data_IF_365384133286
#
_entry.id   IF_365384133286
#
_cell.length_a   1.000
_cell.length_b   1.000
_cell.length_c   1.000
_cell.angle_alpha   90.00
_cell.angle_beta   90.00
_cell.angle_gamma   90.00
#
_symmetry.space_group_name_H-M   'P 1'
#
loop_
_entity.id
_entity.type
_entity.pdbx_description
1 polymer ?
#
# COMPACT_ATOMS: atom_id res chain seq x y z
N UNK A 1 10.35 11.96 8.33
CA UNK A 1 10.55 10.77 8.37
C UNK A 1 12.09 10.55 7.27
N UNK A 2 12.36 11.31 6.01
CA UNK A 2 13.57 11.10 5.10
C UNK A 2 14.82 11.52 6.28
N UNK A 3 14.86 12.53 6.87
CA UNK A 3 16.05 12.98 7.97
C UNK A 3 16.38 11.65 8.90
N UNK A 4 15.44 11.20 9.36
CA UNK A 4 15.26 10.13 10.07
C UNK A 4 15.68 9.03 9.01
N UNK A 5 15.69 8.38 8.22
CA UNK A 5 16.09 7.37 7.06
C UNK A 5 17.67 7.86 6.82
N UNK A 6 17.95 9.15 6.55
CA UNK A 6 19.10 9.65 6.25
C UNK A 6 20.02 9.48 7.69
N UNK A 7 20.00 9.72 8.88
CA UNK A 7 20.72 9.52 10.19
C UNK A 7 20.84 8.11 10.44
N UNK A 8 19.72 6.99 10.01
CA UNK A 8 20.37 5.46 10.51
C UNK A 8 20.53 5.03 9.45
N UNK A 9 21.23 5.76 8.56
CA UNK A 9 21.72 4.52 7.34
C UNK A 9 20.45 3.83 6.52
N UNK A 10 19.10 3.93 6.13
CA UNK A 10 18.66 3.49 5.78
C UNK A 10 17.96 4.02 4.71
N UNK A 11 17.99 2.91 3.33
CA UNK A 11 17.69 3.20 1.97
C UNK A 11 16.63 3.82 1.95
N UNK A 12 16.91 4.76 0.94
CA UNK A 12 15.74 6.08 -0.05
C UNK A 12 15.88 6.16 -0.63
N UNK A 13 14.74 7.15 -1.50
CA UNK A 13 15.32 7.85 -2.53
C UNK A 13 16.31 9.26 -2.21
N UNK A 14 16.64 9.60 -2.69
CA UNK A 14 17.89 10.84 -2.48
C UNK A 14 16.56 11.90 -2.99
N UNK A 15 16.33 12.96 -1.34
CA UNK A 15 16.14 14.17 -1.80
C UNK A 15 16.25 15.24 -1.09
N UNK A 16 15.31 16.70 -1.14
CA UNK A 16 15.41 17.63 -0.58
C UNK A 16 14.13 18.11 0.47
N UNK A 17 14.36 19.28 1.01
CA UNK A 17 13.41 20.00 1.95
C UNK A 17 13.36 21.28 1.85
N UNK A 18 12.20 21.83 0.89
CA UNK A 18 12.00 23.40 0.64
C UNK A 18 11.01 23.95 1.48
N UNK A 19 10.96 25.14 1.72
CA UNK A 19 9.90 25.99 2.15
C UNK A 19 10.18 27.49 1.33
N UNK A 20 11.40 27.79 0.35
CA UNK A 20 11.56 28.52 -0.40
C UNK A 20 11.40 28.27 -1.88
N UNK A 21 10.69 28.78 -2.74
CA UNK A 21 9.91 28.55 -4.00
C UNK A 21 11.56 28.00 -4.89
N UNK A 22 12.39 29.68 -4.58
CA UNK A 22 13.29 29.23 -5.52
C UNK A 22 14.56 28.63 -5.40
N UNK A 23 14.58 28.21 -4.09
CA UNK A 23 15.32 27.08 -3.85
C UNK A 23 14.62 25.86 -4.26
N UNK A 24 13.76 25.69 -4.30
CA UNK A 24 12.90 24.07 -4.64
C UNK A 24 12.97 24.10 -6.31
N UNK A 25 12.66 25.33 -6.93
CA UNK A 25 13.24 25.13 -8.30
C UNK A 25 14.68 24.78 -8.87
N UNK A 26 15.44 25.41 -8.45
CA UNK A 26 17.06 25.12 -8.71
C UNK A 26 16.92 23.98 -8.53
N UNK A 27 16.97 23.25 -7.06
CA UNK A 27 16.80 21.47 -7.21
C UNK A 27 16.16 20.49 -8.22
N UNK A 28 15.11 21.10 -8.53
CA UNK A 28 14.82 20.49 -9.81
C UNK A 28 15.31 20.44 -11.09
N UNK A 29 15.67 21.94 -11.39
CA UNK A 29 16.89 21.96 -12.13
C UNK A 29 17.78 21.03 -12.23
N UNK A 30 18.45 21.41 -10.98
CA UNK A 30 20.27 20.39 -11.11
C UNK A 30 19.67 18.63 -11.10
N UNK A 31 18.36 18.16 -10.93
CA UNK A 31 18.28 17.04 -10.90
C UNK A 31 17.65 16.42 -12.22
N UNK A 32 16.35 17.20 -12.53
CA UNK A 32 15.67 16.51 -14.10
C UNK A 32 14.68 15.85 -13.63
N UNK A 33 13.56 16.20 -14.69
CA UNK A 33 12.05 15.15 -13.84
C UNK A 33 12.93 13.61 -14.60
N UNK A 34 12.18 12.35 -15.15
CA UNK A 34 11.21 12.48 -13.92
C UNK A 34 11.46 12.82 -12.14
N UNK A 35 10.98 13.44 -11.98
CA UNK A 35 11.16 13.75 -10.00
C UNK A 35 9.53 13.82 -9.08
N UNK A 36 9.63 13.28 -8.27
CA UNK A 36 8.72 13.54 -7.17
C UNK A 36 8.49 14.19 -6.12
N UNK A 37 7.42 15.34 -6.13
CA UNK A 37 6.91 16.20 -5.42
C UNK A 37 5.89 15.78 -4.22
N UNK A 38 6.15 15.95 -2.46
CA UNK A 38 5.30 15.83 -1.78
C UNK A 38 5.39 16.93 -1.05
N UNK A 39 4.13 17.08 -0.14
CA UNK A 39 3.59 18.04 0.71
C UNK A 39 4.01 17.43 2.36
N UNK A 40 5.26 18.10 2.74
CA UNK A 40 6.13 17.51 3.90
C UNK A 40 4.43 17.93 5.10
N UNK A 41 3.49 16.59 5.14
CA UNK A 41 2.37 16.39 6.50
C UNK A 41 0.84 15.80 6.08
N UNK A 42 -0.13 16.09 6.58
CA UNK A 42 -0.84 14.68 6.27
C UNK A 42 -1.98 15.27 5.04
N UNK A 43 -1.06 15.00 4.35
CA UNK A 43 -2.21 15.31 3.05
C UNK A 43 -3.10 13.89 2.73
N UNK A 44 -3.07 13.37 3.12
CA UNK A 44 -4.15 12.04 2.90
C UNK A 44 -3.95 10.94 1.40
N UNK A 45 -2.90 11.08 1.34
CA UNK A 45 -2.13 10.35 -0.45
C UNK A 45 -2.14 11.26 -1.40
N UNK A 46 -3.04 12.67 -1.06
CA UNK A 46 -2.94 13.73 -2.20
C UNK A 46 -2.11 14.73 -2.86
N UNK A 47 -1.29 14.74 -1.50
CA UNK A 47 0.06 15.49 -1.25
C UNK A 47 1.33 15.07 -2.32
N UNK A 48 1.44 13.93 -3.03
CA UNK A 48 2.20 12.97 -3.86
C UNK A 48 1.94 13.65 -5.41
N UNK A 49 2.95 14.02 -6.12
CA UNK A 49 2.92 14.67 -7.21
C UNK A 49 4.10 13.96 -8.34
N UNK A 50 3.82 13.42 -9.07
CA UNK A 50 5.06 12.82 -9.85
C UNK A 50 5.30 13.52 -11.25
N UNK A 51 5.99 14.27 -11.09
CA UNK A 51 6.07 15.22 -12.48
C UNK A 51 7.13 14.69 -13.62
N UNK A 52 6.63 14.50 -14.71
CA UNK A 52 7.15 14.19 -15.75
C UNK A 52 8.12 15.03 -16.76
N UNK A 53 7.74 16.58 -16.78
CA UNK A 53 8.31 17.48 -16.86
C UNK A 53 8.97 18.85 -15.87
N UNK A 54 9.49 19.29 -16.15
CA UNK A 54 10.36 20.61 -15.59
C UNK A 54 8.77 21.39 -14.58
N UNK A 55 7.85 21.69 -16.03
CA UNK A 55 6.68 22.65 -15.67
C UNK A 55 6.04 22.02 -14.69
N UNK A 56 5.73 20.58 -14.66
CA UNK A 56 4.85 19.99 -13.69
C UNK A 56 5.10 20.44 -12.62
N UNK A 57 6.92 20.32 -12.72
CA UNK A 57 7.30 19.72 -11.27
C UNK A 57 7.27 21.16 -10.44
N UNK A 58 7.75 22.53 -11.24
CA UNK A 58 7.77 24.06 -11.12
C UNK A 58 5.79 24.25 -10.00
N UNK A 59 4.89 23.53 -10.99
CA UNK A 59 3.70 24.38 -10.57
C UNK A 59 3.50 23.20 -9.51
N UNK A 60 3.51 22.17 -9.16
CA UNK A 60 3.37 20.97 -8.03
C UNK A 60 4.29 21.68 -7.32
N UNK A 61 5.48 22.61 -7.23
CA UNK A 61 6.30 23.29 -6.05
C UNK A 61 5.60 24.54 -5.62
N UNK A 62 4.89 25.37 -6.93
CA UNK A 62 4.27 26.70 -6.37
C UNK A 62 2.98 26.70 -5.83
N UNK A 63 2.30 25.58 -6.20
CA UNK A 63 0.51 25.09 -5.85
C UNK A 63 0.64 24.68 -4.10
N UNK A 64 1.92 23.48 -3.96
CA UNK A 64 1.86 23.55 -2.53
C UNK A 64 2.40 24.75 -1.88
N UNK A 65 3.59 25.39 -1.72
CA UNK A 65 4.16 26.20 -0.95
C UNK A 65 3.17 27.49 -1.11
N UNK A 66 2.88 28.12 -1.96
CA UNK A 66 2.35 29.34 -2.24
C UNK A 66 0.64 29.32 -2.24
N UNK A 67 -0.06 28.63 -2.66
CA UNK A 67 -1.37 27.82 -2.94
C UNK A 67 -2.12 27.81 -1.82
N UNK A 68 -1.78 27.39 -0.59
CA UNK A 68 -2.15 26.58 0.22
C UNK A 68 -3.28 25.54 0.30
N UNK A 69 -3.27 24.87 -0.70
CA UNK A 69 -4.21 23.91 -1.08
C UNK A 69 -4.10 22.64 -0.28
N UNK A 70 -2.74 22.55 0.40
CA UNK A 70 -2.79 21.72 2.03
C UNK A 70 -2.61 21.83 2.98
N UNK A 71 -3.02 23.34 3.38
CA UNK A 71 -3.15 24.14 4.35
C UNK A 71 -1.69 23.96 5.35
N UNK A 72 -1.44 24.16 6.57
CA UNK A 72 -0.19 23.74 7.43
C UNK A 72 0.56 22.68 6.18
N UNK A 73 0.18 21.71 5.99
CA UNK A 73 1.18 20.26 5.23
C UNK A 73 2.27 20.65 4.13
N UNK A 74 0.96 22.14 3.57
CA UNK A 74 1.80 22.79 1.98
C UNK A 74 2.97 23.85 2.58
N UNK A 75 3.08 24.37 3.50
CA UNK A 75 4.63 25.34 3.96
C UNK A 75 5.93 24.50 4.05
N UNK A 76 6.25 23.40 3.54
CA UNK A 76 7.34 22.89 3.01
C UNK A 76 7.24 21.63 2.02
N UNK A 77 7.88 21.13 1.12
CA UNK A 77 7.85 20.13 0.07
C UNK A 77 9.07 19.48 -0.09
N UNK A 78 8.71 18.26 0.28
CA UNK A 78 10.30 17.23 -0.02
C UNK A 78 9.97 16.96 -1.49
N UNK A 79 11.29 17.00 -1.97
CA UNK A 79 11.27 16.73 -3.31
C UNK A 79 12.25 15.65 -3.32
N UNK A 80 11.83 14.72 -4.31
CA UNK A 80 12.68 13.28 -4.56
C UNK A 80 13.20 12.60 -5.45
N UNK A 81 14.00 11.96 -5.87
CA UNK A 81 14.39 11.41 -6.99
C UNK A 81 13.06 10.40 -6.60
N UNK A 82 13.15 10.09 -8.59
CA UNK A 82 11.45 8.92 -9.20
C UNK A 82 12.29 8.03 -9.00
N UNK A 83 12.01 7.11 -8.19
CA UNK A 83 12.70 5.57 -7.89
C UNK A 83 11.58 4.59 -9.05
N UNK A 84 11.92 3.57 -9.65
CA UNK A 84 11.83 2.63 -10.67
C UNK A 84 12.12 1.11 -10.39
N UNK A 85 10.68 0.54 -10.46
CA UNK A 85 10.80 -0.79 -10.21
C UNK A 85 9.36 -1.20 -9.29
N UNK A 86 9.34 -2.20 -8.89
CA UNK A 86 7.83 -2.84 -8.21
C UNK A 86 8.04 -2.09 -6.90
N UNK A 87 6.61 -1.92 -6.30
CA UNK A 87 5.93 -1.11 -4.94
C UNK A 87 5.88 -2.91 -4.72
N UNK A 88 6.60 -2.86 -3.21
CA UNK A 88 5.78 -4.00 -2.41
C UNK A 88 5.77 -3.56 -1.09
N UNK A 89 5.04 -3.80 -0.47
CA UNK A 89 4.50 -3.52 1.15
C UNK A 89 4.99 -4.47 2.19
N UNK A 90 5.81 -3.76 2.77
CA UNK A 90 6.20 -4.38 3.74
C UNK A 90 5.97 -4.55 5.19
N UNK A 91 5.07 -5.12 6.00
CA UNK A 91 4.21 -5.02 7.27
C UNK A 91 5.38 -5.62 8.15
N UNK A 92 5.10 -5.24 9.45
CA UNK A 92 5.36 -5.49 10.59
C UNK A 92 4.97 -5.14 11.78
N UNK A 93 4.72 -6.71 12.71
CA UNK A 93 4.81 -6.16 13.91
C UNK A 93 5.98 -5.51 15.43
N UNK A 94 5.64 -4.43 16.06
CA UNK A 94 7.02 -4.20 16.27
C UNK A 94 6.34 -3.79 17.98
N UNK A 95 7.15 -4.30 19.18
CA UNK A 95 7.22 -4.09 20.81
C UNK A 95 8.22 -3.18 21.14
N UNK A 96 9.14 -2.43 20.20
CA UNK A 96 9.50 -1.10 21.06
C UNK A 96 11.08 -1.78 20.95
N UNK A 97 11.10 -3.42 20.54
CA UNK A 97 12.81 -3.84 20.76
C UNK A 97 12.63 -5.04 19.60
N UNK A 98 11.36 -5.81 20.07
CA UNK A 98 11.51 -7.33 19.44
C UNK A 98 10.14 -7.10 17.89
N UNK A 99 10.52 -7.49 17.08
CA UNK A 99 10.16 -7.26 15.38
C UNK A 99 9.42 -8.54 15.15
N UNK A 100 8.46 -8.93 14.80
CA UNK A 100 7.50 -9.80 13.85
C UNK A 100 6.76 -9.67 12.50
N UNK A 101 7.80 -10.40 11.80
CA UNK A 101 6.98 -9.65 10.54
C UNK A 101 6.24 -10.32 9.80
N UNK A 102 5.30 -9.67 9.25
CA UNK A 102 3.91 -10.31 8.87
C UNK A 102 4.13 -10.61 7.30
N UNK A 103 3.11 -11.57 6.59
CA UNK A 103 2.93 -11.82 5.08
C UNK A 103 3.38 -10.42 4.27
N UNK A 104 3.84 -10.55 3.58
CA UNK A 104 4.21 -9.54 2.43
C UNK A 104 3.09 -9.59 1.69
N UNK A 105 2.79 -8.49 0.91
CA UNK A 105 1.71 -7.65 0.01
C UNK A 105 2.62 -6.71 -1.34
N UNK A 106 2.01 -6.77 -2.14
CA UNK A 106 1.36 -5.81 -3.05
C UNK A 106 0.35 -5.03 -3.24
N UNK A 107 -0.13 -3.75 -3.46
CA UNK A 107 -0.70 -2.98 -4.03
C UNK A 107 -1.12 -2.60 -5.21
N UNK A 108 -2.26 -1.78 -6.03
CA UNK A 108 -2.51 -1.14 -6.88
C UNK A 108 -3.36 0.24 -6.47
N UNK A 109 -2.14 0.92 -6.76
CA UNK A 109 -2.95 2.50 -6.24
C UNK A 109 -3.16 3.08 -7.22
N UNK A 110 -3.37 3.06 -8.49
CA UNK A 110 -3.20 3.80 -9.75
C UNK A 110 -5.16 3.35 -9.38
N UNK A 111 -6.12 4.46 -10.44
CA UNK A 111 -7.68 3.51 -10.61
C UNK A 111 -7.97 3.10 -11.60
N UNK A 112 -7.45 2.93 -12.47
CA UNK A 112 -7.66 2.24 -13.84
C UNK A 112 -6.51 1.06 -14.08
N UNK A 113 -7.16 0.37 -15.06
CA UNK A 113 -6.53 -1.02 -15.07
C UNK A 113 -5.06 -0.38 -15.95
N UNK A 114 -3.82 -1.46 -15.98
CA UNK A 114 -2.66 -1.28 -16.13
C UNK A 114 -1.86 -0.11 -15.41
N UNK A 115 -2.53 0.34 -14.47
CA UNK A 115 -2.10 0.97 -13.40
C UNK A 115 -1.38 2.68 -13.95
N UNK A 116 -3.01 3.10 -14.68
CA UNK A 116 -3.56 4.12 -15.14
C UNK A 116 -4.52 5.27 -14.34
N UNK A 117 -4.39 6.17 -14.72
CA UNK A 117 -5.00 7.11 -14.14
C UNK A 117 -4.78 7.70 -12.47
N UNK A 118 -5.65 8.74 -11.69
CA UNK A 118 -4.79 8.82 -10.63
C UNK A 118 -5.02 7.78 -9.52
N UNK A 119 -3.80 8.36 -8.68
CA UNK A 119 -3.38 7.31 -7.61
C UNK A 119 -4.59 7.36 -6.65
N UNK A 120 -4.73 6.21 -5.83
CA UNK A 120 -6.27 6.35 -4.78
C UNK A 120 -5.55 5.98 -3.60
N UNK A 121 -6.14 5.37 -2.41
CA UNK A 121 -6.33 4.51 -1.36
C UNK A 121 -5.64 3.20 -1.80
N UNK A 122 -5.48 2.65 -2.69
CA UNK A 122 -5.59 1.77 -3.14
C UNK A 122 -6.92 0.44 -3.72
N UNK A 123 -6.62 0.08 -5.30
CA UNK A 123 -7.63 -0.62 -5.90
C UNK A 123 -7.83 -2.28 -5.54
N UNK A 124 -6.99 -2.36 -4.75
CA UNK A 124 -6.82 -3.55 -4.70
C UNK A 124 -5.17 -4.57 -4.14
N UNK A 125 -5.19 -5.81 -3.69
CA UNK A 125 -3.93 -5.81 -2.96
C UNK A 125 -3.83 -7.50 -3.34
N UNK A 126 -2.86 -8.16 -3.18
CA UNK A 126 -2.61 -9.90 -2.80
C UNK A 126 -1.34 -9.96 -2.26
N UNK A 127 -1.65 -11.18 -1.40
CA UNK A 127 -0.25 -11.86 -0.52
C UNK A 127 -0.23 -13.08 -0.95
N UNK A 128 1.58 -13.30 -1.07
CA UNK A 128 2.31 -12.90 -0.83
C UNK A 128 2.56 -11.76 -1.90
N UNK A 129 3.97 -11.61 -1.50
CA UNK A 129 4.41 -10.29 -2.83
C UNK A 129 5.38 -11.47 -3.72
N UNK A 130 4.98 -11.58 -4.96
CA UNK A 130 6.52 -12.43 -5.24
C UNK A 130 7.71 -11.74 -5.55
N UNK A 131 8.00 -10.81 -5.54
CA UNK A 131 8.99 -9.97 -5.82
C UNK A 131 9.68 -9.64 -4.53
N UNK A 132 9.19 -9.78 -3.43
CA UNK A 132 9.61 -10.34 -2.72
C UNK A 132 10.43 -11.50 -2.04
N UNK A 133 11.56 -12.38 -2.70
CA UNK A 133 11.47 -13.35 -2.09
C UNK A 133 12.33 -13.53 -0.91
N UNK A 134 13.06 -15.11 -0.10
CA UNK A 134 13.79 -15.05 0.94
C UNK A 134 15.01 -14.42 1.27
N UNK A 135 15.74 -13.93 0.17
CA UNK A 135 16.97 -13.55 0.40
C UNK A 135 16.55 -11.43 0.58
N UNK A 136 15.76 -11.16 -0.41
CA UNK A 136 15.23 -9.73 -0.39
C UNK A 136 14.63 -9.45 0.83
N UNK A 137 13.73 -10.75 1.86
CA UNK A 137 12.96 -10.75 2.33
C UNK A 137 13.60 -10.43 3.72
N UNK A 138 15.06 -11.28 4.12
CA UNK A 138 16.41 -10.86 4.67
C UNK A 138 17.03 -9.73 4.90
N UNK A 139 16.99 -9.42 3.68
CA UNK A 139 17.54 -8.00 2.87
C UNK A 139 16.86 -6.54 4.04
N UNK A 140 15.46 -6.68 4.00
CA UNK A 140 14.43 -5.67 4.02
C UNK A 140 14.41 -5.65 5.59
N UNK A 141 14.67 -6.78 6.28
CA UNK A 141 14.68 -6.88 8.04
C UNK A 141 15.81 -6.14 8.13
N UNK A 142 17.23 -6.39 7.81
CA UNK A 142 18.56 -6.02 8.04
C UNK A 142 18.67 -4.56 7.60
N UNK A 143 18.52 -4.07 6.59
CA UNK A 143 18.91 -2.75 5.87
C UNK A 143 17.80 -1.70 6.40
N UNK A 144 16.27 -1.90 6.62
CA UNK A 144 15.35 -1.41 6.84
C UNK A 144 15.00 -1.17 8.19
N UNK A 145 14.18 -2.38 8.35
CA UNK A 145 13.01 -2.82 9.54
C UNK A 145 13.92 -2.63 10.83
N UNK A 146 14.72 -3.44 10.81
CA UNK A 146 15.37 -3.77 12.21
C UNK A 146 16.35 -1.86 12.46
N UNK A 147 16.89 -1.15 11.39
CA UNK A 147 17.79 0.30 11.78
C UNK A 147 16.42 1.04 12.25
N UNK A 148 14.86 0.97 11.74
CA UNK A 148 13.68 1.74 11.93
C UNK A 148 14.20 1.58 13.27
N UNK A 149 13.45 0.21 13.52
CA UNK A 149 13.16 -0.27 15.40
C UNK A 149 14.22 0.72 16.17
N UNK A 150 15.17 0.08 15.76
CA UNK A 150 16.58 0.72 16.79
C UNK A 150 17.28 2.11 16.93
N UNK A 151 16.66 2.57 15.49
CA UNK A 151 16.59 4.28 14.92
C UNK A 151 15.37 4.80 15.99
N UNK A 152 14.46 4.69 16.33
CA UNK A 152 13.30 5.06 16.80
C UNK A 152 13.41 4.95 18.44
N UNK A 153 13.77 4.07 18.91
CA UNK A 153 14.35 3.72 20.22
C UNK A 153 15.65 4.49 20.59
N UNK A 154 16.80 4.88 19.59
CA UNK A 154 18.08 5.72 20.14
C UNK A 154 17.31 7.14 20.10
N UNK A 155 16.11 7.47 19.46
CA UNK A 155 15.95 9.24 18.99
C UNK A 155 15.09 9.06 20.78
N UNK A 156 14.89 7.77 21.49
CA UNK A 156 14.26 8.39 22.57
C UNK A 156 12.52 8.24 22.85
N UNK A 157 11.90 7.30 21.03
CA UNK A 157 11.28 7.42 20.97
C UNK A 157 10.58 5.89 20.38
N UNK A 158 10.93 4.66 21.33
CA UNK A 158 10.55 3.26 20.92
C UNK A 158 9.06 2.90 19.89
N UNK A 159 9.21 2.47 18.92
CA UNK A 159 7.76 2.19 18.38
C UNK A 159 7.50 0.60 18.27
N UNK A 160 5.87 1.08 19.38
CA UNK A 160 4.92 -0.66 19.41
C UNK A 160 3.53 -0.23 18.30
N UNK A 161 3.96 -1.15 17.56
CA UNK A 161 2.59 -1.11 16.68
C UNK A 161 2.86 -1.70 15.20
N UNK A 162 1.81 -1.84 14.69
CA UNK A 162 2.47 -2.04 13.11
C UNK A 162 2.78 -1.04 12.31
N UNK A 163 4.25 -1.43 11.75
CA UNK A 163 4.95 -0.55 10.90
C UNK A 163 4.67 -1.16 9.91
N UNK A 164 4.16 -0.28 9.04
CA UNK A 164 3.95 -0.46 7.15
C UNK A 164 5.39 0.11 6.27
N UNK A 165 6.16 -0.63 5.69
CA UNK A 165 7.22 -0.30 4.85
C UNK A 165 6.42 -0.47 3.29
N UNK A 166 6.35 0.87 3.11
CA UNK A 166 6.22 1.20 1.14
C UNK A 166 7.49 0.72 0.58
N UNK A 167 7.94 0.08 -0.24
CA UNK A 167 9.35 0.06 -0.59
C UNK A 167 9.39 0.00 -2.04
N UNK A 168 9.78 0.19 -2.57
CA UNK A 168 10.21 0.19 -4.40
C UNK A 168 11.43 -0.78 -4.39
N UNK A 169 11.47 -2.00 -5.10
CA UNK A 169 12.41 -2.88 -5.54
C UNK A 169 12.66 -2.71 -6.74
N UNK A 170 13.95 -1.79 -6.77
CA UNK A 170 14.47 -1.98 -8.28
C UNK A 170 14.67 -2.57 -9.02
N UNK A 171 14.77 -2.49 -10.54
CA UNK A 171 15.22 -4.19 -11.69
C UNK A 171 16.39 -4.86 -10.86
N UNK A 172 17.59 -4.36 -10.19
CA UNK A 172 18.73 -5.07 -9.57
C UNK A 172 18.25 -5.83 -8.46
N UNK A 173 16.91 -5.83 -7.54
CA UNK A 173 16.51 -6.13 -6.48
C UNK A 173 17.01 -4.96 -4.88
N UNK A 174 17.58 -4.00 -5.87
CA UNK A 174 17.55 -3.13 -4.24
C UNK A 174 16.30 -2.28 -3.87
N UNK A 175 16.02 -2.87 -2.42
CA UNK A 175 14.96 -2.63 -1.87
C UNK A 175 15.34 -0.52 -1.41
N UNK A 176 14.24 0.00 -1.48
CA UNK A 176 14.42 1.44 -1.30
C UNK A 176 13.27 2.00 -0.43
N UNK A 177 12.86 2.63 0.50
CA UNK A 177 11.78 3.03 1.37
C UNK A 177 11.36 3.99 0.44
N UNK A 178 9.80 4.36 0.29
CA UNK A 178 9.08 5.16 -0.39
C UNK A 178 8.27 6.15 0.80
N UNK A 179 8.12 5.42 1.53
CA UNK A 179 6.99 5.98 2.84
C UNK A 179 6.39 4.91 4.11
N UNK A 180 6.65 5.55 5.30
CA UNK A 180 6.52 4.87 6.33
C UNK A 180 4.98 5.20 6.96
N UNK A 181 4.01 4.30 6.90
CA UNK A 181 2.87 4.13 7.94
C UNK A 181 2.62 3.62 8.75
N UNK A 182 2.20 3.80 10.34
CA UNK A 182 2.32 3.13 11.40
C UNK A 182 0.61 2.43 11.52
N UNK A 183 0.43 2.15 11.29
CA UNK A 183 -1.08 0.97 10.74
C UNK A 183 -1.01 0.08 9.83
N UNK A 184 -1.48 -0.82 10.46
CA UNK A 184 -1.89 -1.79 9.04
C UNK A 184 -2.07 -1.28 7.83
N UNK A 185 -1.90 -1.56 6.53
CA UNK A 185 -2.43 -1.46 4.88
C UNK A 185 -3.39 -1.31 4.66
N UNK A 186 -4.36 -0.90 3.84
CA UNK A 186 -5.40 -0.88 3.07
C UNK A 186 -5.27 -0.44 2.02
N UNK A 187 -5.75 -1.21 0.97
CA UNK A 187 -6.01 -2.56 1.15
C UNK A 187 -5.36 -3.70 1.33
N UNK A 188 -4.01 -3.77 1.94
CA UNK A 188 -3.06 -5.00 2.10
C UNK A 188 -3.97 -5.79 3.42
N UNK A 189 -4.37 -5.41 4.33
CA UNK A 189 -5.13 -5.93 5.78
C UNK A 189 -5.90 -7.16 5.09
N UNK A 190 -6.73 -6.65 3.90
CA UNK A 190 -8.16 -7.63 3.90
C UNK A 190 -6.98 -9.20 3.55
N UNK A 191 -6.35 -9.08 2.43
CA UNK A 191 -5.54 -10.65 2.20
C UNK A 191 -4.71 -10.77 3.09
N UNK A 192 -3.93 -10.29 3.49
CA UNK A 192 -3.26 -10.19 4.64
C UNK A 192 -3.79 -11.28 5.97
N UNK A 193 -4.66 -10.56 6.26
CA UNK A 193 -5.66 -11.58 7.33
C UNK A 193 -6.35 -12.76 6.76
N UNK A 194 -6.64 -12.94 5.76
CA UNK A 194 -7.23 -13.89 5.28
C UNK A 194 -6.28 -15.19 5.17
N UNK A 195 -4.91 -14.97 4.85
CA UNK A 195 -3.58 -16.07 5.39
C UNK A 195 -3.52 -16.37 6.84
N UNK A 196 -3.76 -15.17 7.49
CA UNK A 196 -3.34 -15.45 8.82
C UNK A 196 -4.23 -16.84 9.77
N UNK A 197 -3.08 -17.41 10.19
CA UNK A 197 -3.91 -18.93 11.16
C UNK A 197 -3.74 -18.39 12.17
N UNK A 198 -2.58 -17.66 13.14
CA UNK A 198 -2.56 -17.35 14.31
C UNK A 198 -3.28 -16.29 14.90
N UNK A 199 -3.56 -15.92 16.43
CA UNK A 199 -4.52 -15.36 16.85
C UNK A 199 -3.67 -14.15 17.13
N UNK A 200 -4.65 -13.03 15.94
CA UNK A 200 -4.03 -11.34 16.14
C UNK A 200 -3.95 -10.94 17.15
N UNK A 201 -5.59 -11.18 18.05
CA UNK A 201 -5.51 -10.48 19.54
C UNK A 201 -4.16 -10.65 20.01
N UNK A 202 -3.72 -12.38 20.43
CA UNK A 202 -2.88 -12.64 21.00
C UNK A 202 -1.31 -12.01 20.34
N UNK A 203 -1.07 -11.91 19.18
CA UNK A 203 0.32 -11.37 18.52
C UNK A 203 0.03 -10.03 19.08
N UNK A 204 -0.85 -8.84 19.39
CA UNK A 204 -1.37 -7.78 19.89
C UNK A 204 -0.78 -7.63 20.98
N UNK A 205 -1.35 -8.37 22.06
CA UNK A 205 -1.05 -8.72 23.42
C UNK A 205 0.75 -8.90 23.57
N UNK A 206 0.81 -9.74 22.83
CA UNK A 206 2.03 -10.51 22.89
C UNK A 206 3.51 -8.60 22.84
N UNK A 207 2.78 -8.28 22.00
CA UNK A 207 3.45 -6.76 21.33
C UNK A 207 3.18 -5.97 22.40
N UNK A 208 2.35 -5.98 23.37
CA UNK A 208 1.72 -4.60 24.16
C UNK A 208 2.82 -5.24 25.65
N UNK A 209 2.67 -6.68 25.26
CA UNK A 209 3.96 -6.73 26.56
C UNK A 209 5.37 -6.72 26.53
N UNK A 210 5.79 -6.64 25.18
CA UNK A 210 7.54 -6.56 25.06
C UNK A 210 7.36 -7.96 24.61
N UNK A 211 6.94 -8.83 24.60
CA UNK A 211 7.01 -10.41 23.99
C UNK A 211 6.90 -10.91 22.41
N UNK A 212 7.47 -10.26 21.52
CA UNK A 212 7.15 -10.60 20.43
C UNK A 212 8.35 -11.21 20.01
N UNK A 213 9.56 -11.73 20.85
CA UNK A 213 10.59 -12.33 20.56
C UNK A 213 10.23 -13.91 20.82
N UNK A 214 8.98 -14.08 21.77
CA UNK A 214 8.84 -15.25 22.35
C UNK A 214 7.51 -16.19 20.87
N UNK A 215 6.88 -15.14 19.72
CA UNK A 215 6.08 -15.77 18.93
C UNK A 215 6.35 -15.70 18.07
N UNK A 216 5.64 -16.27 17.11
CA UNK A 216 5.42 -16.76 15.67
C UNK A 216 4.33 -16.13 14.78
N UNK A 217 4.44 -16.37 13.38
CA UNK A 217 3.19 -15.93 13.06
C UNK A 217 2.77 -16.93 12.20
N UNK A 218 1.68 -17.87 12.06
CA UNK A 218 1.53 -19.43 11.12
C UNK A 218 0.60 -18.55 10.14
N UNK A 219 1.03 -18.81 8.39
CA UNK A 219 0.10 -18.68 7.29
C UNK A 219 -0.61 -19.59 7.02
N UNK A 220 -1.66 -19.33 6.04
CA UNK A 220 -1.71 -20.02 5.07
C UNK A 220 -0.99 -19.87 3.92
N UNK A 221 -0.60 -20.84 3.45
CA UNK A 221 0.44 -21.51 2.28
C UNK A 221 -0.19 -20.66 0.86
N UNK A 222 -1.84 -20.86 0.99
CA UNK A 222 -2.37 -20.24 -0.44
C UNK A 222 -2.42 -18.91 -0.31
N UNK A 223 -2.12 -18.36 -1.75
CA UNK A 223 -2.26 -16.99 -2.11
C UNK A 223 -3.76 -16.27 -1.71
N UNK A 224 -3.18 -15.08 -1.31
CA UNK A 224 -5.03 -14.21 -0.99
C UNK A 224 -5.27 -13.22 -1.96
N UNK A 225 -6.37 -12.81 -2.74
CA UNK A 225 -6.17 -11.39 -3.33
C UNK A 225 -7.70 -10.58 -3.18
N UNK A 226 -7.36 -9.43 -2.97
CA UNK A 226 -8.47 -8.66 -2.62
C UNK A 226 -8.63 -7.88 -3.22
N UNK A 227 -9.76 -7.39 -3.78
CA UNK A 227 -10.54 -6.34 -5.16
C UNK A 227 -11.39 -5.15 -4.47
N UNK A 228 -10.91 -4.22 -4.60
CA UNK A 228 -11.44 -3.12 -4.26
C UNK A 228 -12.90 -2.83 -4.97
N UNK A 229 -14.23 -2.57 -4.28
CA UNK A 229 -14.91 -1.71 -4.78
C UNK A 229 -15.53 -0.77 -4.63
N UNK A 230 -15.54 0.50 -5.26
CA UNK A 230 -15.32 1.76 -5.62
C UNK A 230 -16.78 2.28 -5.58
N UNK A 231 -16.85 3.52 -5.15
CA UNK A 231 -18.37 4.07 -5.73
C UNK A 231 -17.72 5.12 -6.77
N UNK A 232 -18.64 5.34 -8.17
CA UNK A 232 -18.33 6.12 -9.22
C UNK A 232 -18.09 7.73 -8.82
N UNK A 233 -16.58 8.17 -9.43
CA UNK A 233 -16.27 9.24 -9.49
C UNK A 233 -15.36 9.30 -8.34
N UNK A 234 -14.98 8.21 -7.44
CA UNK A 234 -13.61 8.36 -6.39
C UNK A 234 -12.74 8.00 -7.28
N UNK A 235 -11.11 8.43 -6.87
CA UNK A 235 -10.83 9.05 -5.51
C UNK A 235 -11.41 10.55 -5.56
N UNK A 236 -12.08 11.13 -6.70
CA UNK A 236 -12.66 12.83 -6.53
C UNK A 236 -14.22 12.66 -5.81
N UNK A 237 -15.17 13.08 -5.97
CA UNK A 237 -16.24 13.38 -5.51
C UNK A 237 -17.30 12.41 -6.23
N UNK A 238 -17.89 11.75 -5.28
CA UNK A 238 -18.76 10.48 -5.38
C UNK A 238 -20.35 10.21 -4.48
N UNK A 239 -21.02 9.70 -5.43
CA UNK A 239 -22.08 9.84 -4.49
C UNK A 239 -22.39 8.74 -3.58
N UNK A 240 -23.28 8.94 -2.45
CA UNK A 240 -23.39 8.14 -0.89
C UNK A 240 -24.77 7.33 -0.91
N UNK A 241 -25.09 6.53 -0.11
CA UNK A 241 -26.78 5.60 0.12
C UNK A 241 -27.04 5.09 -0.90
N UNK A 242 -26.10 4.55 -2.08
CA UNK A 242 -26.48 3.66 -3.20
C UNK A 242 -26.88 2.42 -2.44
N UNK A 243 -28.05 1.51 -2.81
CA UNK A 243 -28.05 -0.12 -1.97
C UNK A 243 -27.21 -1.01 -2.92
N UNK A 244 -26.68 -1.46 -1.95
CA UNK A 244 -25.85 -2.56 -2.60
C UNK A 244 -26.66 -3.49 -2.53
N UNK A 245 -26.52 -4.89 -3.77
CA UNK A 245 -27.06 -6.48 -4.04
C UNK A 245 -26.16 -7.33 -3.96
N UNK A 246 -26.33 -8.62 -3.84
CA UNK A 246 -25.52 -9.60 -3.90
C UNK A 246 -24.58 -9.80 -3.24
N UNK A 247 -24.47 -9.27 -2.09
CA UNK A 247 -23.64 -9.58 -0.95
C UNK A 247 -23.72 -11.62 -0.59
N UNK A 248 -25.06 -11.40 -0.25
CA UNK A 248 -24.92 -13.02 0.16
C UNK A 248 -24.17 -13.98 -0.77
N UNK A 249 -25.10 -13.81 -2.39
CA UNK A 249 -24.15 -14.40 -3.47
C UNK A 249 -22.97 -14.50 -3.22
N UNK A 250 -22.10 -13.55 -2.91
CA UNK A 250 -20.76 -13.32 -3.55
C UNK A 250 -20.12 -14.12 -1.89
N UNK A 251 -20.97 -14.26 -0.46
CA UNK A 251 -20.66 -14.90 0.06
C UNK A 251 -20.77 -16.17 -0.18
N UNK A 252 -21.56 -16.73 -0.78
CA UNK A 252 -21.99 -18.58 -0.94
C UNK A 252 -21.21 -18.81 -2.20
N UNK A 253 -20.55 -17.82 -3.13
CA UNK A 253 -19.13 -17.92 -4.12
C UNK A 253 -17.87 -18.21 -3.20
N UNK A 254 -17.91 -18.30 -2.48
CA UNK A 254 -16.67 -18.54 -0.95
C UNK A 254 -15.71 -17.43 -1.06
N UNK A 255 -16.36 -16.46 -1.42
CA UNK A 255 -15.26 -14.81 -0.93
C UNK A 255 -15.55 -14.32 0.51
N UNK A 256 -14.84 -13.90 1.05
CA UNK A 256 -15.16 -12.88 1.61
C UNK A 256 -15.37 -11.17 1.67
N UNK A 257 -16.23 -10.96 1.65
CA UNK A 257 -16.87 -10.00 1.62
C UNK A 257 -16.41 -8.67 2.63
N UNK A 258 -15.43 -7.97 2.53
CA UNK A 258 -15.22 -7.00 3.98
C UNK A 258 -15.61 -5.60 3.48
N UNK A 259 -16.42 -5.28 4.65
CA UNK A 259 -17.14 -3.43 4.32
C UNK A 259 -16.31 -2.45 5.05
N UNK A 260 -16.24 -1.74 3.73
CA UNK A 260 -15.19 -0.46 4.43
C UNK A 260 -16.30 1.17 4.23
N UNK A 261 -16.35 1.37 3.02
CA UNK A 261 -17.50 2.88 2.96
C UNK A 261 -18.95 2.20 3.25
N UNK A 262 -19.37 1.89 3.88
CA UNK A 262 -20.95 0.90 4.30
C UNK A 262 -21.26 1.74 5.18
N UNK A 263 -23.04 1.54 5.67
CA UNK A 263 -23.41 1.87 6.70
C UNK A 263 -25.16 0.90 6.23
N UNK A 264 -26.20 0.82 7.03
CA UNK A 264 -26.81 0.84 6.76
C UNK A 264 -28.38 1.71 6.85
N UNK A 265 -29.07 1.80 6.41
CA UNK A 265 -30.85 2.59 5.61
C UNK A 265 -31.67 1.72 5.33
N UNK A 266 -32.32 1.89 5.91
CA UNK A 266 -33.63 1.29 6.08
C UNK A 266 -33.60 -0.45 5.44
N UNK A 267 -33.04 -0.94 6.71
CA UNK A 267 -32.48 -2.17 6.81
C UNK A 267 -31.73 -3.06 5.46
N UNK A 268 -31.22 -1.84 4.58
CA UNK A 268 -30.36 -2.25 3.15
C UNK A 268 -28.94 -1.85 3.62
N UNK A 269 -27.71 -2.39 3.43
CA UNK A 269 -26.47 -1.81 3.66
C UNK A 269 -26.20 -0.85 2.13
N UNK A 270 -26.00 0.18 2.60
CA UNK A 270 -25.66 1.12 1.55
C UNK A 270 -24.31 1.97 0.99
N UNK A 271 -23.59 2.42 0.21
CA UNK A 271 -22.25 2.85 0.05
C UNK A 271 -22.50 3.90 0.83
N UNK A 272 -21.68 4.80 1.44
CA UNK A 272 -21.11 5.75 2.45
C UNK A 272 -19.80 5.97 2.68
N UNK A 273 -19.20 5.49 1.73
CA UNK A 273 -17.51 6.19 1.15
C UNK A 273 -17.05 6.06 0.01
N UNK A 274 -15.73 6.27 -0.05
CA UNK A 274 -15.33 6.30 -1.85
C UNK A 274 -15.21 4.75 -2.20
N UNK A 275 -13.88 4.09 -1.20
CA UNK A 275 -13.83 2.42 -1.43
C UNK A 275 -14.76 2.10 -0.55
N UNK A 276 -15.40 1.04 -1.10
CA UNK A 276 -16.80 0.51 -0.72
C UNK A 276 -17.16 -0.66 0.21
N UNK A 277 -16.36 -1.72 -0.65
CA UNK A 277 -16.29 -3.18 -0.35
C UNK A 277 -14.68 -3.67 -0.37
N UNK A 278 -14.27 -4.57 -0.71
CA UNK A 278 -12.97 -5.45 -0.68
C UNK A 278 -13.79 -6.93 -0.58
N UNK A 279 -13.66 -7.72 -1.89
CA UNK A 279 -13.82 -8.81 -2.35
C UNK A 279 -12.58 -9.74 -2.06
N UNK A 280 -12.67 -10.73 -1.28
CA UNK A 280 -11.26 -11.17 -1.13
C UNK A 280 -11.52 -12.53 -1.01
N UNK A 281 -10.52 -13.55 -1.51
CA UNK A 281 -10.72 -14.78 -2.05
C UNK A 281 -9.02 -15.44 -1.72
N UNK A 282 -9.14 -16.66 -1.10
CA UNK A 282 -7.78 -17.80 -1.17
C UNK A 282 -7.80 -18.73 -2.70
N UNK A 283 -6.39 -18.87 -2.81
CA UNK A 283 -6.34 -19.79 -4.02
C UNK A 283 -5.26 -20.18 -4.13
N UNK A 284 -4.72 -21.34 -4.67
CA UNK A 284 -3.40 -22.32 -4.33
C UNK A 284 -2.04 -21.18 -5.45
N UNK A 285 -2.84 -20.64 -6.41
CA UNK A 285 -2.12 -19.38 -6.55
C UNK A 285 -2.45 -18.31 -6.94
N UNK A 286 -1.90 -17.15 -7.14
CA UNK A 286 -2.53 -16.03 -7.21
C UNK A 286 -3.70 -15.36 -8.66
N UNK A 287 -3.25 -16.01 -9.40
CA UNK A 287 -4.23 -16.15 -10.29
C UNK A 287 -5.95 -17.38 -10.17
N UNK A 288 -5.82 -18.15 -9.03
CA UNK A 288 -6.53 -18.86 -8.29
C UNK A 288 -7.37 -17.92 -7.79
N UNK A 289 -6.99 -17.33 -6.65
CA UNK A 289 -7.46 -16.19 -5.38
C UNK A 289 -8.35 -15.22 -6.87
N UNK A 290 -7.52 -14.64 -7.44
CA UNK A 290 -8.10 -13.55 -8.95
C UNK A 290 -9.20 -14.12 -9.47
N UNK A 291 -9.46 -15.50 -9.70
CA UNK A 291 -10.36 -15.88 -10.58
C UNK A 291 -11.49 -15.95 -9.45
N UNK A 292 -11.18 -16.45 -8.51
CA UNK A 292 -12.36 -16.35 -7.04
C UNK A 292 -13.44 -15.06 -7.02
N UNK A 293 -11.91 -14.48 -6.50
CA UNK A 293 -12.19 -13.07 -5.90
C UNK A 293 -13.49 -12.07 -7.26
N UNK A 294 -13.34 -12.39 -8.21
CA UNK A 294 -13.97 -11.35 -9.56
C UNK A 294 -14.98 -12.31 -9.40
N UNK A 295 -15.48 -13.41 -9.33
CA UNK A 295 -16.37 -14.28 -9.26
C UNK A 295 -17.35 -13.78 -8.34
N UNK A 296 -16.99 -13.06 -7.02
CA UNK A 296 -17.58 -12.57 -5.91
C UNK A 296 -18.09 -10.63 -6.53
N UNK A 297 -17.05 -10.26 -7.11
CA UNK A 297 -17.03 -8.77 -7.45
C UNK A 297 -18.53 -9.57 -8.64
N UNK A 298 -18.65 -10.00 -9.35
CA UNK A 298 -19.25 -10.00 -10.65
C UNK A 298 -20.98 -10.17 -9.79
N UNK A 299 -21.33 -10.75 -9.14
CA UNK A 299 -22.58 -10.59 -8.49
C UNK A 299 -22.91 -9.51 -7.45
N UNK A 300 -22.40 -8.92 -7.35
CA UNK A 300 -22.31 -7.57 -6.31
C UNK A 300 -22.17 -6.27 -7.67
N UNK A 301 -24.07 -5.41 -7.40
CA UNK A 301 -23.91 -4.63 -7.79
C UNK A 301 -24.30 -3.57 -7.08
N UNK A 302 -23.98 -1.70 -7.72
CA UNK A 302 -24.89 -0.73 -7.18
C UNK A 302 -24.67 0.70 -8.15
N UNK A 303 -25.50 1.12 -8.60
CA UNK A 303 -25.62 2.14 -9.28
C UNK A 303 -24.07 2.90 -9.15
N UNK A 304 -23.18 2.70 -10.54
CA UNK A 304 -21.95 3.75 -10.13
C UNK A 304 -20.68 2.92 -9.73
N UNK A 305 -20.98 1.81 -9.48
CA UNK A 305 -20.05 0.50 -8.97
C UNK A 305 -18.81 0.37 -9.83
N UNK A 306 -17.66 0.97 -9.32
CA UNK A 306 -16.22 0.66 -10.01
C UNK A 306 -15.34 -0.20 -9.58
N UNK A 307 -14.51 -1.44 -10.30
CA UNK A 307 -13.41 -2.17 -9.58
C UNK A 307 -12.57 -2.63 -10.99
N UNK A 308 -11.03 -2.45 -10.48
CA UNK A 308 -10.44 -2.88 -11.53
C UNK A 308 -10.17 -4.42 -11.32
N UNK A 309 -10.19 -4.75 -13.14
CA UNK A 309 -10.05 -6.42 -14.13
C UNK A 309 -8.77 -6.75 -13.73
N UNK A 310 -7.65 -6.09 -13.30
CA UNK A 310 -6.48 -6.67 -13.01
C UNK A 310 -5.41 -6.68 -11.92
N UNK A 311 -6.40 -6.53 -11.09
CA UNK A 311 -5.34 -6.52 -9.66
C UNK A 311 -4.56 -7.98 -9.54
N UNK A 312 -3.26 -8.21 -9.58
CA UNK A 312 -2.44 -9.45 -9.13
C UNK A 312 -1.43 -9.46 -10.91
N UNK A 313 -1.73 -9.21 -11.93
CA UNK A 313 -1.88 -8.81 -12.92
C UNK A 313 -0.05 -9.19 -13.32
N UNK A 314 0.28 -8.73 -12.49
CA UNK A 314 2.13 -8.94 -12.38
C UNK A 314 2.49 -10.26 -11.77
N UNK A 315 1.47 -10.63 -10.81
CA UNK A 315 2.26 -12.20 -10.01
C UNK A 315 1.47 -12.79 -11.36
N UNK A 316 0.38 -12.84 -11.76
CA UNK A 316 -0.20 -13.88 -12.36
C UNK A 316 0.80 -13.84 -13.75
N UNK A 317 1.56 -13.00 -14.22
CA UNK A 317 2.37 -13.23 -15.35
C UNK A 317 3.56 -13.81 -14.66
N UNK A 318 4.31 -13.55 -13.62
CA UNK A 318 5.04 -14.57 -13.64
C UNK A 318 4.91 -16.19 -12.67
N UNK A 319 3.94 -16.27 -12.17
CA UNK A 319 2.92 -17.85 -12.53
C UNK A 319 3.31 -18.41 -14.07
N UNK A 320 3.15 -17.59 -14.79
CA UNK A 320 2.82 -18.11 -16.07
C UNK A 320 3.89 -18.50 -16.72
N UNK A 321 5.40 -17.73 -16.19
CA UNK A 321 6.69 -17.75 -16.82
C UNK A 321 7.21 -18.41 -16.10
N UNK A 322 7.18 -19.23 -14.90
CA UNK A 322 7.54 -20.44 -14.32
C UNK A 322 6.70 -21.32 -14.61
N UNK A 323 5.53 -21.57 -15.07
CA UNK A 323 4.95 -22.36 -15.31
C UNK A 323 5.78 -22.91 -16.99
N UNK A 324 5.90 -22.23 -17.70
CA UNK A 324 6.54 -22.57 -19.04
C UNK A 324 7.93 -23.13 -18.82
N UNK A 325 8.56 -22.12 -18.34
CA UNK A 325 9.84 -22.75 -17.91
C UNK A 325 10.18 -24.08 -17.41
N UNK A 326 9.39 -24.91 -16.29
CA UNK A 326 8.91 -25.88 -16.28
C UNK A 326 8.52 -27.30 -17.38
N UNK A 327 7.74 -26.46 -18.23
CA UNK A 327 7.47 -27.27 -19.37
C UNK A 327 8.52 -27.93 -20.25
N UNK A 328 9.38 -26.67 -20.41
CA UNK A 328 10.56 -26.94 -21.16
C UNK A 328 11.88 -27.13 -20.92
N UNK A 329 11.97 -27.69 -19.82
CA UNK A 329 13.06 -28.76 -18.71
C UNK A 329 12.69 -29.92 -18.30
#
# INVERSE_FOLDING_TARGET
>A
AKDFMARHGIPTAAYGKFTDIDEAIAFIHDHGPPIVVKADGLAAGKGVIIAQTFAEAEAAVRDMLAGNVFGEAGHRVVIEEFLTGEEASFIVMADGKNILPLATSQDHKALEEGDRGPNTGGMGAYSPAPVVDSDLHERVMREIIEPTVRGMAADGAPFTGFLYAGLMISPSGEPRVLEYNVRFGDPETQPVMMRLRSSLPALCLAAIHGRLDTCTADWDARAALGVVMAAGGYPGSYDKGRAISGLDAAAESGCQVFHAGTTLADGNVVTSGGRVLCVTALGNTVADAAARAYRGVDVIDWDGAVARRDIGYRAIARERESERQHQDG
#
